data_IF_581320911073
#
_entry.id   IF_581320911073
#
_cell.length_a   1.000
_cell.length_b   1.000
_cell.length_c   1.000
_cell.angle_alpha   90.00
_cell.angle_beta   90.00
_cell.angle_gamma   90.00
#
_symmetry.space_group_name_H-M   'P 1'
#
loop_
_entity.id
_entity.type
_entity.pdbx_description
1 polymer ?
#
# COMPACT_ATOMS: atom_id res chain seq x y z
N UNK A 1 58.02 -23.99 31.01
CA UNK A 1 57.36 -23.81 29.70
C UNK A 1 56.06 -24.39 29.68
N UNK A 2 55.11 -24.18 30.52
CA UNK A 2 53.50 -24.81 30.49
C UNK A 2 52.49 -24.31 31.27
N UNK A 3 52.41 -22.54 31.75
CA UNK A 3 51.40 -21.81 32.45
C UNK A 3 50.90 -20.84 31.69
N UNK A 4 51.78 -20.55 30.38
CA UNK A 4 50.66 -18.94 29.44
C UNK A 4 50.16 -19.30 28.74
N UNK A 5 50.08 -20.92 28.38
CA UNK A 5 48.59 -21.06 27.27
C UNK A 5 47.32 -21.24 27.93
N UNK A 6 47.04 -20.58 28.98
CA UNK A 6 45.65 -20.68 29.56
C UNK A 6 45.19 -19.38 29.42
N UNK A 7 45.63 -18.24 29.48
CA UNK A 7 45.15 -17.21 29.46
C UNK A 7 45.10 -16.26 28.21
N UNK A 8 45.47 -16.56 27.13
CA UNK A 8 44.98 -16.21 25.85
C UNK A 8 44.13 -16.59 25.09
N UNK A 9 43.45 -17.90 25.31
CA UNK A 9 41.63 -18.15 24.98
C UNK A 9 40.81 -16.92 25.43
N UNK A 10 41.03 -16.89 26.90
CA UNK A 10 40.13 -16.06 27.43
C UNK A 10 39.96 -14.43 26.87
N UNK A 11 41.31 -14.19 26.71
CA UNK A 11 41.10 -12.33 26.36
C UNK A 11 40.42 -12.97 24.35
N UNK A 12 40.36 -14.20 23.54
CA UNK A 12 39.77 -13.93 22.13
C UNK A 12 38.30 -14.21 22.70
N UNK A 13 37.58 -14.05 23.49
CA UNK A 13 36.34 -14.28 23.66
C UNK A 13 35.08 -13.06 23.78
N UNK A 14 36.00 -11.86 24.10
CA UNK A 14 35.42 -10.29 24.25
C UNK A 14 35.12 -9.30 23.24
N UNK A 15 36.06 -10.09 22.14
CA UNK A 15 35.91 -9.31 21.35
C UNK A 15 34.88 -9.10 20.04
N UNK A 16 34.11 -10.08 20.11
CA UNK A 16 32.64 -10.59 19.51
C UNK A 16 31.40 -10.14 20.09
N UNK A 17 31.18 -9.07 20.22
CA UNK A 17 30.29 -8.23 21.02
C UNK A 17 30.62 -7.26 19.36
N UNK A 18 30.67 -7.77 17.76
CA UNK A 18 29.59 -7.77 17.32
C UNK A 18 29.37 -6.34 17.08
N UNK A 19 29.50 -5.65 16.69
CA UNK A 19 29.29 -3.90 15.91
C UNK A 19 27.90 -4.41 15.77
N UNK A 20 27.10 -4.11 16.83
CA UNK A 20 25.85 -4.03 16.80
C UNK A 20 25.37 -3.09 15.39
N UNK A 21 25.59 -3.81 14.19
CA UNK A 21 24.71 -2.83 12.93
C UNK A 21 23.94 -2.65 13.49
N UNK A 22 23.25 -0.95 13.40
CA UNK A 22 22.03 -0.33 13.88
C UNK A 22 22.24 -0.89 12.18
N UNK A 23 20.84 -1.89 12.01
CA UNK A 23 20.22 -2.03 10.84
C UNK A 23 19.20 -0.68 11.26
N UNK A 24 19.26 0.35 10.27
CA UNK A 24 18.74 1.33 10.20
C UNK A 24 17.27 0.67 8.95
N UNK A 25 16.39 0.14 9.53
CA UNK A 25 15.68 -0.54 8.68
C UNK A 25 14.57 0.79 8.25
N UNK A 26 15.01 1.21 6.78
CA UNK A 26 14.85 1.93 6.20
C UNK A 26 13.02 1.36 5.59
N UNK A 27 11.62 1.69 6.05
CA UNK A 27 11.01 0.94 5.46
C UNK A 27 9.98 2.10 4.58
N UNK A 28 10.12 1.91 3.45
CA UNK A 28 9.30 2.22 2.64
C UNK A 28 8.34 2.48 3.17
N UNK A 29 7.62 3.96 3.16
CA UNK A 29 6.21 4.34 4.28
C UNK A 29 5.34 4.61 2.50
N UNK A 30 5.84 4.67 1.45
CA UNK A 30 5.24 4.42 0.31
C UNK A 30 4.70 3.25 -0.43
N UNK A 31 3.16 2.80 -0.89
CA UNK A 31 3.30 1.90 -2.07
C UNK A 31 2.59 2.44 -3.17
N UNK A 32 3.63 1.92 -4.50
CA UNK A 32 2.91 2.12 -5.29
C UNK A 32 1.36 1.24 -5.78
N UNK A 33 0.59 1.63 -6.25
CA UNK A 33 -0.80 0.79 -6.39
C UNK A 33 -1.66 0.92 -8.35
N UNK A 34 -1.88 0.12 -8.85
CA UNK A 34 -1.97 -0.15 -9.89
C UNK A 34 -3.66 -0.73 -9.70
N UNK A 35 -4.46 -0.24 -11.00
CA UNK A 35 -5.99 -0.69 -10.76
C UNK A 35 -6.46 -0.76 -12.46
N UNK A 36 -7.07 -1.43 -12.77
CA UNK A 36 -7.89 -1.59 -14.07
C UNK A 36 -8.58 -0.54 -14.27
N UNK A 37 -8.72 0.71 -15.06
CA UNK A 37 -9.63 1.71 -15.65
C UNK A 37 -11.24 0.61 -15.65
N UNK A 38 -12.40 1.31 -15.46
CA UNK A 38 -13.66 0.28 -15.74
C UNK A 38 -14.15 0.88 -17.16
N UNK A 39 -14.61 -0.10 -17.73
CA UNK A 39 -15.58 -0.37 -19.33
C UNK A 39 -16.80 -0.03 -19.23
N UNK A 40 -17.27 -0.82 -17.85
CA UNK A 40 -18.42 -1.00 -18.11
C UNK A 40 -19.07 -0.78 -16.77
N UNK A 41 -20.33 -0.09 -16.69
CA UNK A 41 -21.29 0.08 -15.29
C UNK A 41 -21.42 -0.98 -14.65
N UNK A 42 -21.89 -1.26 -13.93
CA UNK A 42 -22.88 -2.06 -12.59
C UNK A 42 -23.47 -2.84 -13.76
N UNK A 43 -25.02 -1.97 -14.13
CA UNK A 43 -25.61 -2.16 -14.73
C UNK A 43 -25.48 -3.01 -16.21
N UNK A 44 -23.77 -3.19 -16.60
CA UNK A 44 -23.56 -4.07 -17.66
C UNK A 44 -23.27 -2.98 -19.15
N UNK A 45 -24.04 -1.81 -19.01
CA UNK A 45 -23.55 -1.14 -20.33
C UNK A 45 -22.34 -0.86 -20.20
N UNK A 46 -21.57 0.02 -21.52
CA UNK A 46 -20.46 0.33 -21.76
C UNK A 46 -19.89 1.93 -21.29
N UNK A 47 -19.11 2.02 -20.45
CA UNK A 47 -19.03 3.50 -20.33
C UNK A 47 -18.76 4.25 -21.55
N UNK A 48 -19.56 5.35 -22.02
CA UNK A 48 -19.56 6.11 -23.09
C UNK A 48 -17.80 6.91 -23.30
N UNK A 49 -17.02 6.94 -24.04
CA UNK A 49 -15.69 7.42 -24.25
C UNK A 49 -15.75 8.95 -23.84
N UNK A 50 -16.62 9.62 -23.73
CA UNK A 50 -16.50 11.23 -23.57
C UNK A 50 -17.08 11.61 -22.31
N UNK A 51 -16.92 10.42 -21.46
CA UNK A 51 -16.89 10.63 -20.37
C UNK A 51 -15.82 10.31 -19.86
N UNK A 52 -15.47 11.50 -18.36
CA UNK A 52 -14.15 11.62 -17.88
C UNK A 52 -14.18 11.21 -16.64
N UNK A 53 -13.00 10.22 -16.20
CA UNK A 53 -12.87 9.51 -15.11
C UNK A 53 -12.01 10.25 -14.45
N UNK A 54 -12.06 10.07 -12.92
CA UNK A 54 -11.08 10.37 -11.98
C UNK A 54 -11.35 9.44 -10.80
N UNK A 55 -10.69 9.18 -9.98
CA UNK A 55 -10.44 8.19 -8.66
C UNK A 55 -10.23 9.15 -7.54
N UNK A 56 -10.73 8.78 -6.40
CA UNK A 56 -10.40 8.74 -5.45
C UNK A 56 -9.82 7.79 -4.59
N UNK A 57 -8.50 8.19 -4.06
CA UNK A 57 -7.59 6.87 -3.37
C UNK A 57 -8.02 7.13 -1.92
N UNK A 58 -8.08 6.42 -1.35
CA UNK A 58 -8.03 6.56 0.41
C UNK A 58 -7.47 5.45 0.83
N UNK A 59 -7.26 5.84 2.45
CA UNK A 59 -6.33 4.92 2.93
C UNK A 59 -7.38 4.73 4.53
N UNK A 60 -6.97 3.57 5.02
CA UNK A 60 -7.68 3.52 6.61
C UNK A 60 -6.43 2.38 7.76
N UNK A 61 -6.58 2.77 8.08
CA UNK A 61 -6.08 2.14 9.20
C UNK A 61 -7.06 0.31 9.38
N UNK A 62 -6.49 -0.42 9.56
CA UNK A 62 -7.65 -1.45 9.45
C UNK A 62 -8.42 -1.44 10.80
N UNK A 63 -10.10 -1.61 10.19
CA UNK A 63 -11.19 -0.90 11.35
C UNK A 63 -11.23 0.71 11.77
N UNK A 64 -10.11 1.23 11.12
CA UNK A 64 -10.08 2.84 11.42
C UNK A 64 -10.99 3.62 10.18
N UNK A 65 -10.91 5.26 10.63
CA UNK A 65 -11.65 6.04 9.75
C UNK A 65 -10.92 6.06 8.70
N UNK A 66 -12.02 6.24 7.33
CA UNK A 66 -11.49 6.23 5.50
C UNK A 66 -10.87 7.85 5.62
N UNK A 67 -10.04 7.91 5.17
CA UNK A 67 -8.99 9.21 4.81
C UNK A 67 -8.94 9.13 3.14
N UNK A 68 -9.22 10.42 2.72
CA UNK A 68 -8.55 10.89 1.51
C UNK A 68 -7.58 11.14 1.21
N UNK A 69 -6.93 10.52 0.39
CA UNK A 69 -5.43 10.86 0.08
C UNK A 69 -5.01 12.12 -0.96
N UNK A 70 -5.83 11.44 -2.13
CA UNK A 70 -5.96 12.55 -3.71
C UNK A 70 -6.99 12.17 -4.64
N UNK A 71 -7.16 12.77 -5.56
CA UNK A 71 -7.98 12.62 -6.61
C UNK A 71 -6.90 12.58 -7.61
N UNK A 72 -7.08 11.45 -8.56
CA UNK A 72 -6.31 11.26 -9.61
C UNK A 72 -7.13 11.06 -10.88
N UNK A 73 -6.80 11.36 -11.74
CA UNK A 73 -7.00 10.98 -13.62
C UNK A 73 -6.53 9.67 -13.90
N UNK A 74 -5.62 8.84 -13.34
CA UNK A 74 -5.26 7.61 -14.13
C UNK A 74 -4.62 7.02 -13.04
N UNK A 75 -3.90 5.35 -12.86
CA UNK A 75 -3.12 4.79 -12.66
C UNK A 75 -1.86 4.88 -13.22
N UNK A 76 -0.76 4.35 -12.31
CA UNK A 76 -0.80 3.56 -11.61
C UNK A 76 -0.94 5.43 -10.54
N UNK A 77 -0.41 5.32 -9.26
CA UNK A 77 -0.79 6.41 -8.20
C UNK A 77 0.02 5.63 -6.94
N UNK A 78 1.03 6.51 -6.46
CA UNK A 78 2.15 6.16 -5.16
C UNK A 78 1.07 6.43 -3.78
N UNK A 79 1.08 6.37 -3.03
CA UNK A 79 0.50 6.55 -1.93
C UNK A 79 1.35 6.45 -0.68
N UNK A 80 1.26 7.49 -0.09
CA UNK A 80 2.42 7.77 1.46
C UNK A 80 1.61 7.76 2.54
N UNK A 81 2.00 5.93 2.90
CA UNK A 81 1.08 6.05 4.90
C UNK A 81 1.72 7.40 6.06
N UNK A 82 1.02 7.80 6.48
CA UNK A 82 1.58 8.63 7.80
C UNK A 82 2.33 8.27 8.53
N UNK A 83 2.17 6.82 9.10
CA UNK A 83 2.44 6.32 10.77
C UNK A 83 3.11 4.59 9.95
N UNK A 84 4.44 4.99 9.93
CA UNK A 84 5.15 3.33 10.01
C UNK A 84 4.79 2.57 10.91
N UNK A 85 4.76 1.22 10.89
CA UNK A 85 3.99 0.27 11.72
C UNK A 85 2.93 -0.29 11.85
N UNK A 86 1.81 0.54 10.79
CA UNK A 86 0.74 0.09 10.83
C UNK A 86 0.20 -0.54 9.88
N UNK A 87 -0.64 -0.88 10.00
CA UNK A 87 -1.58 -1.96 8.96
C UNK A 87 -2.92 -1.13 8.37
N UNK A 88 -2.35 -0.50 7.29
CA UNK A 88 -3.35 0.12 6.12
C UNK A 88 -4.19 -0.59 4.56
N UNK A 89 -5.11 -0.12 5.00
CA UNK A 89 -5.87 -1.00 3.62
C UNK A 89 -5.73 0.16 2.67
N UNK A 90 -5.86 0.10 1.25
CA UNK A 90 -5.77 1.51 -0.03
C UNK A 90 -7.11 0.97 -0.13
N UNK A 91 -7.88 2.21 -0.50
CA UNK A 91 -9.63 2.28 -1.19
C UNK A 91 -9.38 3.09 -2.61
N UNK A 92 -10.33 2.39 -3.23
CA UNK A 92 -10.39 3.16 -4.77
C UNK A 92 -11.65 3.55 -5.36
N UNK A 93 -12.13 4.86 -5.24
CA UNK A 93 -13.18 5.25 -6.07
C UNK A 93 -13.75 5.78 -7.25
N UNK A 94 -14.02 5.31 -8.36
CA UNK A 94 -14.25 5.88 -9.15
C UNK A 94 -15.36 6.95 -9.28
N UNK A 95 -14.79 8.06 -10.33
CA UNK A 95 -15.56 9.27 -10.15
C UNK A 95 -16.25 9.50 -11.33
N UNK A 96 -17.31 9.64 -11.95
CA UNK A 96 -17.85 10.11 -13.14
C UNK A 96 -19.06 11.01 -13.51
N UNK A 97 -19.19 11.41 -14.82
CA UNK A 97 -20.66 12.78 -14.57
C UNK A 97 -21.50 11.86 -15.82
N UNK A 98 -22.66 12.00 -15.42
CA UNK A 98 -23.76 11.47 -16.53
C UNK A 98 -24.91 12.27 -15.92
N UNK A 99 -25.18 13.11 -17.22
CA UNK A 99 -26.56 14.28 -17.37
C UNK A 99 -26.31 15.35 -16.23
N UNK A 100 -24.42 15.46 -16.36
CA UNK A 100 -24.11 16.24 -15.34
C UNK A 100 -24.63 16.02 -13.69
N UNK A 101 -24.80 15.19 -13.48
CA UNK A 101 -24.53 14.34 -12.33
C UNK A 101 -23.44 13.63 -12.05
N UNK A 102 -23.45 13.79 -10.82
CA UNK A 102 -21.73 13.15 -10.17
C UNK A 102 -22.32 12.13 -9.99
N UNK A 103 -21.92 10.54 -10.52
CA UNK A 103 -21.89 9.06 -10.46
C UNK A 103 -20.41 8.15 -10.08
N UNK A 104 -20.74 7.27 -8.80
CA UNK A 104 -19.79 7.21 -8.17
C UNK A 104 -19.60 5.37 -7.96
N UNK A 105 -18.29 4.54 -8.48
CA UNK A 105 -18.13 3.43 -8.14
C UNK A 105 -18.42 3.07 -6.70
N UNK A 106 -18.85 1.47 -6.11
CA UNK A 106 -18.19 1.39 -4.55
C UNK A 106 -16.64 1.71 -4.42
N UNK A 107 -16.34 1.69 -3.23
CA UNK A 107 -14.96 1.59 -2.39
C UNK A 107 -14.32 0.60 -2.77
N UNK A 108 -13.49 -0.23 -3.68
CA UNK A 108 -12.21 -1.46 -3.80
C UNK A 108 -11.37 -0.76 -2.86
N UNK A 109 -11.65 -1.12 -2.04
CA UNK A 109 -10.55 -1.57 -1.04
C UNK A 109 -9.68 -2.85 -1.57
N UNK A 110 -7.71 -2.44 -1.37
CA UNK A 110 -6.85 -3.77 -1.43
C UNK A 110 -7.61 -4.95 -0.23
N UNK A 111 -7.96 -5.62 -0.90
CA UNK A 111 -8.39 -7.33 -0.21
C UNK A 111 -7.24 -7.85 -0.09
N UNK A 112 -6.43 -8.40 0.81
CA UNK A 112 -5.91 -9.80 0.92
C UNK A 112 -5.82 -10.42 2.47
N UNK A 113 -6.94 -10.76 2.59
CA UNK A 113 -6.83 -12.08 3.81
C UNK A 113 -5.35 -12.99 3.53
N UNK A 114 -4.94 -12.75 4.40
CA UNK A 114 -3.62 -13.75 5.10
C UNK A 114 -2.23 -12.52 4.87
N UNK A 115 -2.21 -11.71 4.18
CA UNK A 115 -0.99 -10.52 4.54
C UNK A 115 -0.87 -9.39 5.75
N UNK A 116 -0.44 -10.54 7.18
CA UNK A 116 0.39 -9.68 8.43
C UNK A 116 1.22 -8.49 7.09
N UNK A 117 0.59 -7.14 6.78
CA UNK A 117 1.30 -6.40 5.73
C UNK A 117 2.62 -5.92 6.73
N UNK A 118 3.54 -6.77 6.96
CA UNK A 118 4.72 -5.97 7.63
C UNK A 118 4.88 -5.68 6.20
N UNK A 119 6.00 -4.12 6.23
CA UNK A 119 5.74 -3.75 5.21
C UNK A 119 7.61 -4.11 4.18
N UNK A 120 6.40 -5.02 2.93
CA UNK A 120 7.46 -5.85 2.24
C UNK A 120 6.26 -6.34 0.97
N UNK A 121 6.31 -5.27 0.36
CA UNK A 121 6.20 -5.54 -1.88
C UNK A 121 5.32 -4.59 -2.34
N UNK A 122 6.14 -4.17 -3.46
CA UNK A 122 6.38 -2.65 -4.44
C UNK A 122 4.79 -2.66 -4.87
N UNK A 123 3.95 -3.35 -4.91
CA UNK A 123 2.58 -3.79 -6.01
C UNK A 123 1.51 -4.02 -5.20
N UNK A 124 1.16 -3.12 -4.33
CA UNK A 124 -0.61 -3.70 -4.71
C UNK A 124 -1.68 -3.50 -5.32
N UNK A 125 -2.10 -4.55 -6.16
CA UNK A 125 -3.31 -4.44 -7.37
C UNK A 125 -4.43 -4.38 -6.84
N UNK A 126 -5.49 -3.59 -7.43
CA UNK A 126 -6.83 -3.55 -7.29
C UNK A 126 -7.49 -3.79 -8.50
N UNK A 127 -8.51 -5.08 -8.55
CA UNK A 127 -8.76 -5.32 -9.95
C UNK A 127 -9.56 -6.11 -9.93
N UNK A 128 -10.68 -5.71 -11.15
CA UNK A 128 -12.18 -5.71 -11.66
C UNK A 128 -13.05 -5.20 -11.10
N UNK A 129 -13.20 -3.59 -11.57
CA UNK A 129 -13.63 -1.91 -11.24
C UNK A 129 -14.63 -2.12 -12.19
N UNK A 130 -15.41 -1.55 -11.83
CA UNK A 130 -17.21 -1.02 -12.03
C UNK A 130 -17.94 0.11 -11.38
N UNK A 131 -18.45 1.04 -12.01
CA UNK A 131 -18.95 2.07 -11.51
C UNK A 131 -20.61 2.21 -11.48
N UNK A 132 -21.26 2.68 -10.53
CA UNK A 132 -22.71 2.28 -10.25
C UNK A 132 -23.18 3.31 -10.59
N UNK A 133 -24.41 3.14 -11.62
CA UNK A 133 -25.60 4.14 -12.62
C UNK A 133 -26.39 4.18 -11.36
#
# INVERSE_FOLDING_TARGET
MKKYFAWVIIGLLISVAAVGLAQTTHYANQVTITWDAPTTFESGKPIPTEIVLSYDVFIREKGGEQVLVETVDNPPYTVTFPDPGYKYEIGVLAKYYVDEQPMYSAILWSIQEGWDVGFFEPASQVTNFKVVE
#
